data_IF_082695692601
#
_entry.id   IF_082695692601
#
_cell.length_a   1.000
_cell.length_b   1.000
_cell.length_c   1.000
_cell.angle_alpha   90.00
_cell.angle_beta   90.00
_cell.angle_gamma   90.00
#
_symmetry.space_group_name_H-M   'P 1'
#
loop_
_entity.id
_entity.type
_entity.pdbx_description
1 polymer ?
#
# COMPACT_ATOMS: atom_id res chain seq x y z
N UNK A 1 30.48 -4.73 -2.71
CA UNK A 1 30.11 -3.58 -1.81
C UNK A 1 28.61 -4.03 -1.13
N UNK A 2 29.01 -4.37 0.33
CA UNK A 2 27.67 -4.51 1.20
C UNK A 2 26.38 -4.12 0.87
N UNK A 3 26.60 -2.29 1.21
CA UNK A 3 25.86 -1.50 1.31
C UNK A 3 24.78 -1.63 -0.09
N UNK A 4 25.55 -1.64 -1.04
CA UNK A 4 24.41 -1.71 -2.12
C UNK A 4 23.76 -2.65 -2.32
N UNK A 5 24.11 -3.51 -1.91
CA UNK A 5 23.20 -4.88 -1.73
C UNK A 5 22.33 -5.02 -1.19
N UNK A 6 22.23 -4.41 0.29
CA UNK A 6 21.38 -4.01 1.38
C UNK A 6 20.26 -3.53 1.51
N UNK A 7 20.40 -2.74 0.18
CA UNK A 7 19.60 -1.37 -0.17
C UNK A 7 18.57 -1.72 -1.27
N UNK A 8 17.64 -2.10 -1.81
CA UNK A 8 16.71 -2.29 -3.07
C UNK A 8 16.02 -0.97 -3.12
N UNK A 9 15.87 -0.61 -4.75
CA UNK A 9 15.45 0.15 -4.94
C UNK A 9 14.18 0.44 -4.47
N UNK A 10 12.99 1.43 -4.68
CA UNK A 10 11.64 1.54 -4.68
C UNK A 10 11.15 0.78 -5.67
N UNK A 11 11.55 0.68 -7.20
CA UNK A 11 11.21 0.19 -7.81
C UNK A 11 11.40 -1.44 -8.00
N UNK A 12 12.49 -1.91 -7.43
CA UNK A 12 12.54 -3.06 -7.08
C UNK A 12 11.64 -3.95 -6.12
N UNK A 13 11.32 -3.04 -5.21
CA UNK A 13 10.68 -3.45 -4.26
C UNK A 13 8.86 -3.40 -5.09
N UNK A 14 8.73 -2.54 -5.02
CA UNK A 14 7.17 -2.09 -6.10
C UNK A 14 6.97 -3.54 -6.99
N UNK A 15 7.75 -3.75 -7.80
CA UNK A 15 7.80 -5.54 -8.37
C UNK A 15 7.41 -6.73 -7.86
N UNK A 16 8.32 -6.22 -6.66
CA UNK A 16 8.18 -7.69 -6.20
C UNK A 16 7.01 -8.04 -5.16
N UNK A 17 5.75 -6.81 -4.80
CA UNK A 17 4.87 -6.77 -4.28
C UNK A 17 3.95 -7.38 -5.24
N UNK A 18 2.58 -8.16 -4.36
CA UNK A 18 2.03 -8.60 -4.98
C UNK A 18 0.46 -7.46 -5.02
N UNK A 19 -0.27 -7.41 -5.95
CA UNK A 19 -1.81 -6.50 -5.98
C UNK A 19 -2.14 -6.33 -4.77
N UNK A 20 -2.09 -7.55 -3.59
CA UNK A 20 -2.86 -7.45 -2.53
C UNK A 20 -2.24 -6.35 -1.49
N UNK A 21 -0.92 -7.19 -1.42
CA UNK A 21 -0.09 -5.73 -0.93
C UNK A 21 0.15 -4.55 -0.97
N UNK A 22 -0.15 -4.36 -2.47
CA UNK A 22 0.42 -2.76 -2.58
C UNK A 22 -1.42 -2.67 -2.01
N UNK A 23 -1.94 -2.85 -2.25
CA UNK A 23 -3.43 -2.93 -1.95
C UNK A 23 -3.34 -2.01 0.05
N UNK A 24 -2.93 -3.21 0.31
CA UNK A 24 -2.54 -2.91 1.91
C UNK A 24 -2.08 -1.62 1.98
N UNK A 25 -0.84 -1.16 1.68
CA UNK A 25 -0.26 -0.23 1.74
C UNK A 25 -0.93 0.79 1.20
N UNK A 26 -1.23 0.71 0.10
CA UNK A 26 -2.48 2.47 -0.29
C UNK A 26 -3.84 2.34 0.75
N UNK A 27 -4.25 1.60 1.27
CA UNK A 27 -5.02 1.41 2.63
C UNK A 27 -4.74 2.31 3.66
N UNK A 28 -3.63 1.99 3.81
CA UNK A 28 -3.23 2.41 5.08
C UNK A 28 -2.11 3.88 4.95
N UNK A 29 -2.59 5.06 3.82
CA UNK A 29 -1.92 6.05 3.27
C UNK A 29 -2.27 7.17 4.48
N UNK A 30 -3.88 6.90 4.50
CA UNK A 30 -4.69 8.02 5.33
C UNK A 30 -4.20 7.37 7.16
N UNK A 31 -3.76 6.42 7.10
CA UNK A 31 -4.15 6.91 8.55
C UNK A 31 -3.70 5.54 9.13
N UNK A 32 -3.56 4.57 10.18
CA UNK A 32 -2.71 3.97 11.02
C UNK A 32 -4.28 3.05 10.89
N UNK A 33 -4.29 1.84 10.86
CA UNK A 33 -5.57 1.24 11.23
C UNK A 33 -4.88 -0.47 11.83
N UNK A 34 -5.95 -0.51 12.37
CA UNK A 34 -6.18 -2.42 13.32
C UNK A 34 -6.56 -3.34 12.21
N UNK A 35 -5.71 -4.40 11.79
CA UNK A 35 -6.14 -5.48 10.70
C UNK A 35 -7.15 -5.78 10.66
N UNK A 36 -8.60 -5.64 11.32
CA UNK A 36 -9.78 -6.25 10.66
C UNK A 36 -10.34 -4.28 10.55
N UNK A 37 -9.28 -3.75 10.49
CA UNK A 37 -10.30 -2.40 9.32
C UNK A 37 -9.96 -2.19 8.08
N UNK A 38 -8.38 -2.88 8.20
CA UNK A 38 -8.00 -3.36 6.84
C UNK A 38 -8.48 -4.07 6.39
N UNK A 39 -8.81 -5.37 6.90
CA UNK A 39 -10.09 -6.12 5.95
C UNK A 39 -10.93 -5.90 5.43
N UNK A 40 -11.87 -5.52 5.98
CA UNK A 40 -13.23 -4.57 5.57
C UNK A 40 -12.61 -3.55 4.48
N UNK A 41 -11.71 -2.64 4.43
CA UNK A 41 -11.28 -2.02 3.21
C UNK A 41 -11.27 -2.73 2.33
N UNK A 42 -10.05 -4.20 2.38
CA UNK A 42 -9.92 -4.85 1.26
C UNK A 42 -11.36 -5.38 0.74
N UNK A 43 -12.00 -5.78 1.60
CA UNK A 43 -13.57 -6.24 1.39
C UNK A 43 -14.70 -5.87 0.65
N UNK A 44 -14.50 -4.64 0.60
CA UNK A 44 -14.89 -3.18 -0.09
C UNK A 44 -14.66 -3.23 -1.36
N UNK A 45 -13.42 -3.31 -1.62
CA UNK A 45 -12.27 -3.46 -2.93
C UNK A 45 -12.74 -4.66 -3.95
N UNK A 46 -12.68 -5.42 -3.20
CA UNK A 46 -12.65 -6.74 -4.07
C UNK A 46 -13.99 -7.17 -4.19
N UNK A 47 -15.04 -6.45 -3.52
CA UNK A 47 -16.52 -6.75 -2.80
C UNK A 47 -16.77 -8.72 -2.73
N UNK A 48 -15.51 -9.29 -1.99
CA UNK A 48 -15.71 -10.20 -0.96
C UNK A 48 -15.19 -10.55 -0.56
N UNK A 49 -15.24 -11.45 0.24
CA UNK A 49 -14.83 -11.41 1.92
C UNK A 49 -13.15 -12.13 1.53
N UNK A 50 -12.07 -11.35 2.62
CA UNK A 50 -10.88 -11.99 2.61
C UNK A 50 -10.60 -12.40 4.04
N UNK A 51 -9.87 -13.36 3.57
CA UNK A 51 -9.47 -14.68 4.70
C UNK A 51 -8.38 -14.28 5.48
N UNK A 52 -8.57 -14.52 6.45
CA UNK A 52 -7.78 -14.15 7.98
C UNK A 52 -6.24 -14.68 7.47
N UNK A 53 -6.15 -16.23 7.06
CA UNK A 53 -5.30 -16.56 6.35
C UNK A 53 -4.41 -15.96 5.56
N UNK A 54 -4.80 -15.72 4.64
CA UNK A 54 -4.33 -14.53 3.63
C UNK A 54 -4.05 -13.24 4.39
N UNK A 55 -5.00 -12.23 4.95
CA UNK A 55 -4.22 -11.03 4.84
C UNK A 55 -2.95 -10.82 6.39
N UNK A 56 -2.97 -11.81 7.04
CA UNK A 56 -2.15 -11.89 8.46
C UNK A 56 -0.35 -12.16 7.88
N UNK A 57 -0.10 -13.18 7.39
CA UNK A 57 0.39 -13.79 6.85
C UNK A 57 1.22 -12.24 5.73
N UNK A 58 -0.13 -12.02 5.21
CA UNK A 58 0.58 -10.78 4.66
C UNK A 58 1.10 -9.47 4.69
N UNK A 59 0.57 -9.33 6.10
CA UNK A 59 0.93 -8.02 7.22
C UNK A 59 1.83 -8.08 7.31
N UNK A 60 2.15 -9.50 7.75
CA UNK A 60 3.72 -9.64 8.78
C UNK A 60 4.77 -9.85 7.74
N UNK A 61 4.58 -10.05 6.36
CA UNK A 61 5.32 -9.90 5.53
C UNK A 61 5.78 -8.41 5.15
N UNK A 62 5.16 -7.81 5.29
CA UNK A 62 5.31 -6.23 5.26
C UNK A 62 5.66 -5.37 6.11
N UNK A 63 5.71 -5.72 6.98
CA UNK A 63 6.43 -5.42 8.56
C UNK A 63 7.52 -6.15 8.16
N UNK A 64 7.93 -7.07 7.97
CA UNK A 64 9.27 -7.79 7.90
C UNK A 64 10.16 -7.12 6.56
N UNK A 65 9.72 -6.52 5.55
CA UNK A 65 10.19 -5.54 4.75
C UNK A 65 10.38 -4.35 5.17
N UNK A 66 9.63 -3.77 5.97
CA UNK A 66 10.02 -2.42 6.41
C UNK A 66 8.71 -1.43 6.17
N UNK A 67 8.00 -1.95 5.26
CA UNK A 67 6.87 -0.81 4.47
C UNK A 67 6.15 -0.47 5.29
N UNK A 68 5.51 -1.21 6.91
CA UNK A 68 4.39 -0.91 7.64
C UNK A 68 5.05 -1.40 9.17
N UNK A 69 4.52 -0.53 10.21
CA UNK A 69 5.10 -0.68 11.24
C UNK A 69 3.95 -1.09 11.89
N UNK A 70 4.07 -2.72 12.75
CA UNK A 70 3.25 -2.93 13.51
C UNK A 70 2.97 -2.63 15.36
N UNK A 71 2.16 -2.02 15.63
CA UNK A 71 1.96 -1.45 17.25
C UNK A 71 0.88 -2.26 17.96
N UNK A 72 1.24 -3.29 19.13
CA UNK A 72 0.25 -3.36 20.06
C UNK A 72 -0.26 -2.57 20.84
N UNK A 73 -1.72 -2.25 20.92
CA UNK A 73 -2.07 -1.82 21.65
C UNK A 73 -2.66 -2.44 23.04
N UNK A 74 -2.76 -3.77 22.32
CA UNK A 74 -3.43 -4.70 24.16
C UNK A 74 -3.24 -5.79 23.45
N UNK A 75 -3.41 -6.92 24.10
CA UNK A 75 -2.78 -8.35 24.13
C UNK A 75 -3.70 -9.01 22.71
N UNK A 76 -4.17 -8.53 22.22
CA UNK A 76 -5.21 -8.62 21.12
C UNK A 76 -5.36 -7.89 20.13
N UNK A 77 -4.69 -6.80 19.95
CA UNK A 77 -5.44 -5.77 18.81
C UNK A 77 -3.68 -5.37 18.44
N UNK A 78 -3.31 -5.30 17.12
CA UNK A 78 -2.07 -4.88 16.53
C UNK A 78 -2.57 -3.84 15.44
N UNK A 79 -2.14 -2.30 15.90
CA UNK A 79 -2.89 -1.35 14.95
C UNK A 79 -1.59 -1.14 13.79
N UNK A 80 -1.37 -1.05 12.59
CA UNK A 80 -0.85 -1.04 11.45
C UNK A 80 -0.63 -0.16 10.92
N UNK A 81 0.66 1.01 10.82
CA UNK A 81 0.78 2.26 10.22
C UNK A 81 1.92 1.96 9.00
N UNK A 82 1.66 2.70 7.78
CA UNK A 82 2.20 2.81 7.16
C UNK A 82 3.95 3.82 7.03
N UNK A 83 5.18 3.11 6.96
CA UNK A 83 5.98 3.53 7.08
C UNK A 83 6.75 4.66 6.13
N UNK A 84 7.73 6.01 5.99
CA UNK A 84 8.14 6.42 5.24
C UNK A 84 8.32 5.78 4.15
N UNK A 85 8.98 4.62 4.00
CA UNK A 85 9.46 3.89 2.86
C UNK A 85 8.28 3.35 2.35
N UNK A 86 7.02 2.84 2.98
CA UNK A 86 5.86 1.97 2.49
C UNK A 86 5.35 3.19 2.09
N UNK A 87 5.15 4.43 2.83
CA UNK A 87 5.15 5.81 1.43
C UNK A 87 5.12 5.92 -0.08
N UNK A 88 6.67 6.43 0.29
CA UNK A 88 7.72 5.99 -1.18
C UNK A 88 7.38 4.93 -1.86
N UNK A 89 6.84 4.11 -1.74
CA UNK A 89 6.72 2.79 -2.22
C UNK A 89 5.27 3.12 -3.22
N UNK A 90 4.47 3.66 -2.28
CA UNK A 90 2.88 4.03 -2.90
C UNK A 90 3.18 5.08 -3.92
N UNK A 91 4.14 6.08 -3.70
CA UNK A 91 3.90 7.43 -4.22
C UNK A 91 4.83 7.00 -6.15
N UNK A 92 6.03 5.65 -5.64
CA UNK A 92 6.31 5.28 -6.67
C UNK A 92 5.21 4.57 -7.88
N UNK A 93 4.92 4.31 -7.07
CA UNK A 93 3.58 3.33 -8.06
C UNK A 93 2.91 4.27 -9.13
N UNK A 94 2.20 5.39 -8.03
CA UNK A 94 1.26 6.69 -8.25
C UNK A 94 1.62 6.95 -9.40
N UNK A 95 3.70 7.72 -9.53
CA UNK A 95 4.08 8.10 -10.25
C UNK A 95 4.13 7.68 -11.76
N UNK A 96 4.36 6.07 -11.63
CA UNK A 96 4.37 5.05 -12.99
C UNK A 96 3.15 5.28 -13.82
N UNK A 97 2.51 5.03 -12.65
CA UNK A 97 0.34 4.84 -13.16
C UNK A 97 0.45 5.81 -13.95
N UNK A 98 0.72 7.41 -13.38
CA UNK A 98 0.32 8.22 -13.74
C UNK A 98 1.24 8.76 -15.39
N UNK A 99 2.31 8.42 -15.32
CA UNK A 99 3.11 8.51 -16.28
C UNK A 99 2.82 7.91 -17.78
N UNK A 100 2.03 6.89 -17.62
CA UNK A 100 1.62 5.84 -18.82
C UNK A 100 0.09 6.49 -18.94
N UNK A 101 -0.78 7.05 -18.19
CA UNK A 101 -2.27 7.43 -18.58
C UNK A 101 -2.07 8.51 -18.69
N UNK A 102 -1.06 9.61 -18.50
CA UNK A 102 -1.35 11.33 -18.83
C UNK A 102 -0.31 11.54 -19.63
N UNK A 103 -0.53 11.17 -21.05
CA UNK A 103 -0.01 11.19 -22.10
C UNK A 103 -0.27 12.89 -22.97
N UNK A 104 -0.98 13.47 -22.22
CA UNK A 104 -1.80 14.59 -22.76
C UNK A 104 -2.44 15.70 -21.87
N UNK A 105 -3.01 16.82 -22.48
CA UNK A 105 -3.62 17.52 -21.70
C UNK A 105 -4.62 17.26 -21.07
N UNK A 106 -5.88 16.54 -22.44
CA UNK A 106 -7.13 15.97 -22.25
C UNK A 106 -7.00 15.02 -20.81
N UNK A 107 -6.00 14.18 -20.86
CA UNK A 107 -6.01 12.90 -19.95
C UNK A 107 -5.72 13.24 -18.87
N UNK A 108 -4.97 14.30 -18.57
CA UNK A 108 -4.66 15.09 -17.25
C UNK A 108 -5.77 15.72 -16.74
N UNK A 109 -6.73 15.99 -17.53
CA UNK A 109 -7.68 16.61 -17.44
C UNK A 109 -8.94 16.01 -16.55
N UNK A 110 -9.27 14.70 -17.27
CA UNK A 110 -9.69 13.57 -16.89
C UNK A 110 -9.10 12.92 -15.41
N UNK A 111 -7.80 12.96 -15.07
CA UNK A 111 -7.55 12.53 -14.21
C UNK A 111 -7.78 13.54 -13.12
N UNK A 112 -7.98 14.85 -13.11
CA UNK A 112 -8.06 15.58 -11.80
C UNK A 112 -9.26 16.24 -11.99
N UNK A 113 -10.26 15.38 -12.75
CA UNK A 113 -11.68 15.33 -12.26
C UNK A 113 -11.87 14.48 -11.33
N UNK A 114 -11.12 12.66 -12.01
CA UNK A 114 -11.46 12.13 -11.16
C UNK A 114 -11.14 12.17 -9.67
N UNK A 115 -10.05 12.72 -9.69
CA UNK A 115 -9.48 13.37 -8.23
C UNK A 115 -10.33 14.12 -7.73
N UNK A 116 -11.21 15.33 -8.13
CA UNK A 116 -12.01 16.37 -7.55
C UNK A 116 -13.40 15.60 -7.34
N UNK A 117 -13.74 14.16 -8.21
CA UNK A 117 -14.76 13.59 -7.82
C UNK A 117 -14.87 13.04 -6.29
N UNK A 118 -13.64 12.36 -6.16
CA UNK A 118 -13.47 11.41 -5.14
C UNK A 118 -13.49 12.22 -3.39
N UNK A 119 -13.09 13.44 -3.79
CA UNK A 119 -13.04 14.61 -2.52
C UNK A 119 -14.36 14.51 -1.90
#
# INVERSE_FOLDING_TARGET
>A
MSEAQAVRSEGDIVSELTAFQQNILVILTTEPMYGLAIKRKLEEYYGTEVNHGRLYPNLDELVDEGLIEKSELDKRTNQYELTETGRDVVLSRLEWVFSKYVTDAERAGELRQLVDDSR
#
